data_IF_631329586631
#
_entry.id   IF_631329586631
#
_cell.length_a   1.000
_cell.length_b   1.000
_cell.length_c   1.000
_cell.angle_alpha   90.00
_cell.angle_beta   90.00
_cell.angle_gamma   90.00
#
_symmetry.space_group_name_H-M   'P 1'
#
loop_
_entity.id
_entity.type
_entity.pdbx_description
1 polymer ?
#
# COMPACT_ATOMS: atom_id res chain seq x y z
N UNK A 1 -12.57 -1.67 7.40
CA UNK A 1 -12.49 -1.24 8.63
C UNK A 1 -11.34 0.04 8.74
N UNK A 2 -12.57 0.94 9.29
CA UNK A 2 -12.10 2.40 10.20
C UNK A 2 -11.56 2.50 11.37
N UNK A 3 -9.77 2.70 11.53
CA UNK A 3 -10.05 3.26 12.91
C UNK A 3 -10.58 4.94 13.24
N UNK A 4 -11.77 4.77 14.06
CA UNK A 4 -11.76 6.17 13.90
C UNK A 4 -11.43 6.65 15.76
N UNK A 5 -11.25 8.08 15.65
CA UNK A 5 -11.01 8.03 17.10
C UNK A 5 -11.01 10.01 16.65
N UNK A 6 -12.52 10.36 17.56
CA UNK A 6 -12.72 11.76 17.75
C UNK A 6 -13.01 12.14 19.00
N UNK A 7 -13.09 13.14 19.70
CA UNK A 7 -13.43 13.57 20.34
C UNK A 7 -12.47 14.11 21.54
N UNK A 8 -12.36 14.68 22.35
CA UNK A 8 -13.39 16.37 22.65
C UNK A 8 -12.24 17.47 22.93
N UNK A 9 -12.46 18.35 22.50
CA UNK A 9 -12.02 20.34 22.84
C UNK A 9 -11.82 20.38 24.57
N UNK A 10 -10.54 21.38 24.14
CA UNK A 10 -11.01 22.81 25.17
C UNK A 10 -9.89 23.43 24.51
N UNK A 11 -10.08 24.65 24.38
CA UNK A 11 -9.77 26.31 24.32
C UNK A 11 -8.47 26.05 24.80
N UNK A 12 -7.22 27.53 24.29
CA UNK A 12 -6.90 28.63 25.08
C UNK A 12 -6.59 29.61 23.88
N UNK A 13 -7.09 30.51 23.81
CA UNK A 13 -6.65 31.52 22.88
C UNK A 13 -5.29 32.42 22.79
N UNK A 14 -4.25 32.36 22.15
CA UNK A 14 -3.91 34.01 21.70
C UNK A 14 -2.96 34.63 23.14
N UNK A 15 -1.47 34.72 22.82
CA UNK A 15 -0.26 35.82 22.75
C UNK A 15 0.99 35.98 23.16
N UNK A 16 1.81 36.13 22.36
CA UNK A 16 2.40 37.55 22.29
C UNK A 16 4.12 36.77 22.00
N UNK A 17 4.28 37.69 21.35
CA UNK A 17 5.99 38.28 21.54
C UNK A 17 7.16 37.88 20.22
N UNK A 18 7.70 38.00 19.32
CA UNK A 18 9.18 37.82 18.91
C UNK A 18 10.00 38.77 19.62
N UNK A 19 11.39 38.35 19.74
CA UNK A 19 12.63 39.21 19.85
C UNK A 19 13.82 38.12 19.56
N UNK A 20 14.49 38.70 18.28
CA UNK A 20 15.34 37.90 17.09
C UNK A 20 16.59 38.59 18.57
N UNK A 21 17.44 37.61 18.29
CA UNK A 21 18.97 37.23 18.66
C UNK A 21 19.42 36.65 17.65
N UNK A 22 20.35 37.11 16.11
CA UNK A 22 21.17 36.75 15.58
C UNK A 22 22.93 36.67 16.12
N UNK A 23 22.59 35.27 15.91
CA UNK A 23 24.58 34.81 16.40
C UNK A 23 25.27 34.07 15.25
N UNK A 24 26.04 33.95 14.23
CA UNK A 24 27.45 33.58 13.55
C UNK A 24 26.71 32.13 13.17
N UNK A 25 27.09 31.51 11.54
CA UNK A 25 26.83 30.60 11.54
C UNK A 25 28.06 29.36 11.45
N UNK A 26 28.08 28.88 12.13
CA UNK A 26 29.07 27.44 12.58
C UNK A 26 28.47 26.39 13.51
N UNK A 27 28.58 24.95 12.58
CA UNK A 27 27.94 23.68 13.04
C UNK A 27 26.76 23.57 13.25
N UNK A 28 25.74 23.92 12.25
CA UNK A 28 24.87 22.63 12.30
C UNK A 28 24.60 21.78 11.37
N UNK A 29 25.82 21.32 10.80
CA UNK A 29 26.03 19.63 10.53
C UNK A 29 25.54 18.96 11.78
N UNK A 30 24.64 18.74 11.90
CA UNK A 30 23.72 17.74 12.99
C UNK A 30 22.61 17.65 12.65
N UNK A 31 22.08 16.13 11.85
CA UNK A 31 21.00 15.45 11.63
C UNK A 31 20.15 16.56 10.98
N UNK A 32 20.02 16.92 9.66
CA UNK A 32 19.27 16.41 8.22
C UNK A 32 19.14 14.92 8.52
N UNK A 33 18.27 14.46 9.53
CA UNK A 33 17.41 13.13 9.37
C UNK A 33 16.57 13.67 8.08
N UNK A 34 17.13 13.49 6.56
CA UNK A 34 15.83 13.86 5.85
C UNK A 34 14.77 13.55 6.43
N UNK A 35 14.06 14.56 6.38
CA UNK A 35 12.47 14.34 6.49
C UNK A 35 12.12 13.82 5.16
N UNK A 36 12.37 12.36 4.58
CA UNK A 36 11.46 11.88 3.41
C UNK A 36 10.21 12.66 3.42
N UNK A 37 10.18 13.46 2.11
CA UNK A 37 8.98 14.38 2.08
C UNK A 37 8.27 12.86 2.11
N UNK A 38 7.00 12.97 2.72
CA UNK A 38 6.25 11.64 3.20
C UNK A 38 5.18 11.82 1.93
N UNK A 39 5.57 11.31 0.54
CA UNK A 39 4.77 10.85 -0.64
C UNK A 39 4.14 9.86 -0.97
N UNK A 40 2.51 10.17 -0.68
CA UNK A 40 1.81 9.34 -1.37
C UNK A 40 1.48 9.13 -2.66
N UNK A 41 1.90 8.05 -3.04
CA UNK A 41 1.69 7.74 -4.68
C UNK A 41 -0.04 7.90 -5.08
N UNK A 42 0.03 8.99 -5.83
CA UNK A 42 -1.21 9.57 -6.49
C UNK A 42 -1.74 8.16 -7.44
N UNK A 43 -3.29 8.24 -7.25
CA UNK A 43 -4.23 7.23 -7.87
C UNK A 43 -4.06 7.51 -9.10
N UNK A 44 -3.60 5.97 -9.90
CA UNK A 44 -3.55 6.28 -11.75
C UNK A 44 -4.44 5.50 -11.80
N UNK A 45 -5.45 6.32 -12.27
CA UNK A 45 -7.16 5.89 -12.48
C UNK A 45 -7.36 4.88 -13.40
N UNK A 46 -6.39 4.54 -14.51
CA UNK A 46 -6.05 3.28 -15.56
C UNK A 46 -5.92 2.04 -14.67
N UNK A 47 -5.66 2.14 -13.65
CA UNK A 47 -6.09 0.87 -12.50
C UNK A 47 -7.19 0.30 -12.46
N UNK A 48 -7.84 1.22 -13.25
CA UNK A 48 -9.84 1.11 -12.63
C UNK A 48 -10.57 0.78 -14.09
N UNK A 49 -9.91 1.01 -15.24
CA UNK A 49 -10.13 0.86 -16.44
C UNK A 49 -10.63 -0.76 -16.57
N UNK A 50 -11.63 -1.44 -17.22
CA UNK A 50 -12.04 -2.94 -17.28
C UNK A 50 -11.09 -3.58 -18.05
N UNK A 51 -10.33 -5.05 -17.72
CA UNK A 51 -9.60 -5.79 -18.54
C UNK A 51 -10.64 -5.95 -19.27
N UNK A 52 -10.11 -5.71 -21.02
CA UNK A 52 -11.43 -6.85 -21.96
C UNK A 52 -11.11 -7.86 -21.83
N UNK A 53 -12.03 -8.90 -22.22
CA UNK A 53 -12.12 -10.26 -22.07
C UNK A 53 -12.62 -10.55 -23.33
N UNK A 54 -12.57 -11.47 -24.02
CA UNK A 54 -13.12 -11.58 -25.06
C UNK A 54 -14.15 -12.91 -25.30
N UNK A 55 -14.93 -13.46 -26.29
CA UNK A 55 -15.65 -14.53 -25.74
C UNK A 55 -14.86 -15.73 -26.07
N UNK A 56 -13.80 -15.37 -26.91
CA UNK A 56 -12.88 -16.48 -28.14
C UNK A 56 -12.17 -16.93 -27.02
N UNK A 57 -11.72 -18.25 -27.24
CA UNK A 57 -10.81 -18.99 -26.41
C UNK A 57 -9.25 -19.18 -26.92
N UNK A 58 -8.16 -19.26 -26.38
CA UNK A 58 -7.32 -19.02 -26.90
C UNK A 58 -6.49 -20.49 -26.83
N UNK A 59 -5.49 -21.24 -27.16
CA UNK A 59 -4.70 -22.12 -27.14
C UNK A 59 -4.21 -22.41 -25.57
N UNK A 60 -3.81 -21.22 -25.19
CA UNK A 60 -2.79 -21.42 -24.10
C UNK A 60 -3.60 -21.06 -23.01
N UNK A 61 -4.51 -19.86 -22.75
CA UNK A 61 -5.02 -19.53 -21.70
C UNK A 61 -5.84 -19.97 -21.04
N UNK A 62 -6.04 -21.10 -20.86
CA UNK A 62 -6.34 -22.72 -19.82
C UNK A 62 -5.22 -22.16 -19.05
N UNK A 63 -4.12 -23.00 -19.47
CA UNK A 63 -2.94 -23.14 -19.27
C UNK A 63 -2.51 -21.89 -18.11
N UNK A 64 -2.56 -20.82 -18.85
CA UNK A 64 -1.54 -19.73 -18.37
C UNK A 64 -2.71 -19.15 -17.14
N UNK A 65 -3.91 -19.57 -17.36
CA UNK A 65 -4.90 -19.35 -16.26
C UNK A 65 -5.04 -19.96 -15.06
N UNK A 66 -4.60 -21.23 -15.32
CA UNK A 66 -4.18 -22.45 -13.95
C UNK A 66 -2.86 -21.98 -13.75
N UNK A 67 -1.98 -21.67 -14.21
CA UNK A 67 -0.45 -21.09 -13.45
C UNK A 67 -0.48 -19.70 -13.19
N UNK A 68 -1.33 -19.00 -13.35
CA UNK A 68 -1.32 -18.00 -12.41
C UNK A 68 -2.05 -17.72 -11.30
N UNK A 69 -2.96 -18.82 -11.39
CA UNK A 69 -3.90 -19.64 -9.91
C UNK A 69 -3.40 -20.00 -9.21
N UNK A 70 -2.49 -20.98 -9.83
CA UNK A 70 -1.51 -21.98 -8.96
C UNK A 70 0.04 -20.71 -8.14
N UNK A 71 -0.03 -20.02 -8.91
CA UNK A 71 0.93 -18.90 -8.29
C UNK A 71 0.18 -17.83 -6.93
N UNK A 72 -0.99 -18.02 -7.27
CA UNK A 72 -1.93 -16.75 -6.58
C UNK A 72 -1.79 -17.66 -5.28
N UNK A 73 -2.54 -18.79 -5.18
CA UNK A 73 -2.75 -19.40 -4.29
C UNK A 73 -1.28 -20.07 -3.34
N UNK A 74 -0.24 -20.06 -3.99
CA UNK A 74 1.05 -20.50 -3.23
C UNK A 74 1.29 -19.24 -2.30
N UNK A 75 1.53 -18.02 -3.37
CA UNK A 75 1.54 -16.52 -2.67
C UNK A 75 0.09 -16.40 -1.31
N UNK A 76 -0.85 -16.45 -2.01
CA UNK A 76 -1.69 -16.22 -0.58
C UNK A 76 -1.89 -16.52 0.76
N UNK A 77 -0.91 -17.98 0.30
CA UNK A 77 -0.86 -18.07 2.13
C UNK A 77 0.22 -18.28 2.54
N UNK A 78 1.50 -17.74 2.60
CA UNK A 78 2.79 -16.95 2.66
C UNK A 78 2.27 -15.59 3.00
N UNK A 79 1.49 -15.10 2.41
CA UNK A 79 1.54 -13.40 2.08
C UNK A 79 0.44 -13.38 3.39
N UNK A 80 -0.67 -14.17 3.23
CA UNK A 80 -1.37 -14.29 4.80
C UNK A 80 -0.74 -14.32 6.23
N UNK A 81 0.22 -15.28 6.10
CA UNK A 81 0.57 -15.36 7.54
C UNK A 81 1.60 -14.31 8.07
N UNK A 82 2.21 -13.41 6.85
CA UNK A 82 3.12 -12.36 6.86
C UNK A 82 2.41 -11.31 7.61
N UNK A 83 1.09 -10.91 6.41
CA UNK A 83 0.26 -10.07 6.94
C UNK A 83 -0.90 -9.99 7.78
N UNK A 84 -1.11 -11.51 8.18
CA UNK A 84 -1.87 -11.34 9.85
C UNK A 84 -0.98 -11.21 10.94
N UNK A 85 0.40 -11.83 10.89
CA UNK A 85 1.23 -11.73 12.09
C UNK A 85 1.51 -9.88 12.07
N UNK A 86 2.02 -9.21 11.00
CA UNK A 86 2.42 -8.04 11.14
C UNK A 86 1.51 -6.80 11.76
N UNK A 87 -0.21 -7.38 10.83
CA UNK A 87 -1.20 -6.43 11.71
C UNK A 87 -1.82 -6.60 12.85
N UNK A 88 -1.47 -8.13 13.60
CA UNK A 88 -1.87 -8.37 14.78
C UNK A 88 -0.63 -7.24 14.90
N UNK A 89 0.56 -7.35 15.12
CA UNK A 89 1.67 -6.36 16.07
C UNK A 89 1.34 -5.10 15.90
N UNK A 90 0.98 -4.82 14.85
CA UNK A 90 0.33 -3.13 15.01
C UNK A 90 -1.15 -2.89 15.71
N UNK A 91 -1.76 -3.85 15.81
CA UNK A 91 -2.94 -3.81 16.88
C UNK A 91 -2.53 -3.57 18.68
N UNK A 92 -1.70 -4.62 18.67
CA UNK A 92 -1.36 -4.99 19.74
C UNK A 92 -0.53 -3.46 20.35
N UNK A 93 0.29 -2.97 19.39
CA UNK A 93 1.32 -1.78 19.65
C UNK A 93 0.50 -0.38 19.49
N UNK A 94 -0.60 -0.63 19.11
CA UNK A 94 -1.32 0.81 18.23
C UNK A 94 -1.91 1.93 19.40
N UNK A 95 -1.76 1.79 20.64
CA UNK A 95 -1.40 2.89 21.71
C UNK A 95 -0.32 3.38 22.29
N UNK A 96 0.96 2.79 21.76
CA UNK A 96 2.11 2.78 22.11
C UNK A 96 2.93 3.34 20.56
N UNK A 97 3.13 5.23 20.24
CA UNK A 97 3.71 5.08 19.24
C UNK A 97 4.59 5.35 18.51
N UNK A 98 6.01 4.59 19.40
CA UNK A 98 7.03 4.85 19.94
C UNK A 98 7.41 3.38 18.97
N UNK A 99 7.42 2.55 20.04
CA UNK A 99 6.93 0.98 19.96
C UNK A 99 6.60 0.75 18.70
N UNK A 100 5.16 1.29 18.06
CA UNK A 100 5.02 1.26 16.66
C UNK A 100 5.85 1.60 15.96
N UNK A 101 6.47 2.43 16.24
CA UNK A 101 7.50 3.40 14.97
C UNK A 101 8.25 2.42 14.74
N UNK A 102 9.47 1.59 16.10
CA UNK A 102 10.11 1.20 16.10
C UNK A 102 10.08 -0.43 15.64
N UNK A 103 8.46 -0.88 15.41
CA UNK A 103 8.58 -2.12 15.06
C UNK A 103 8.02 -2.06 13.36
N UNK A 104 7.54 -0.91 12.76
CA UNK A 104 7.58 -0.42 11.72
C UNK A 104 9.18 -0.34 11.25
N UNK A 105 9.85 0.39 11.27
CA UNK A 105 11.23 0.61 11.15
C UNK A 105 11.56 -0.69 10.94
N UNK A 106 11.58 -1.88 11.93
CA UNK A 106 12.34 -3.45 11.56
C UNK A 106 11.55 -4.13 11.00
N UNK A 107 10.82 -4.55 11.16
CA UNK A 107 9.77 -5.45 10.49
C UNK A 107 8.76 -5.01 9.33
N UNK A 108 8.61 -3.54 9.05
CA UNK A 108 7.87 -3.30 8.09
C UNK A 108 8.69 -3.47 6.41
N UNK A 109 10.02 -3.39 6.64
CA UNK A 109 10.71 -3.69 5.26
C UNK A 109 10.19 -5.09 5.06
N UNK A 110 10.32 -6.38 5.97
CA UNK A 110 9.66 -7.66 5.03
C UNK A 110 8.25 -7.46 4.90
N UNK A 111 7.39 -6.68 4.67
CA UNK A 111 6.29 -6.90 4.20
C UNK A 111 6.64 -6.35 2.44
N UNK A 112 6.89 -5.43 2.66
CA UNK A 112 7.59 -4.42 1.60
C UNK A 112 8.68 -5.41 0.50
N UNK A 113 9.68 -6.48 0.74
CA UNK A 113 10.55 -6.87 0.47
C UNK A 113 9.23 -8.18 -0.02
N UNK A 114 8.23 -8.51 0.45
CA UNK A 114 7.41 -9.89 0.14
C UNK A 114 6.77 -9.42 -1.09
N UNK A 115 6.14 -8.00 -0.86
CA UNK A 115 5.42 -7.64 -2.49
C UNK A 115 6.12 -7.10 -2.90
N UNK A 116 7.89 -6.92 -3.35
CA UNK A 116 8.74 -6.84 -4.37
C UNK A 116 8.93 -8.18 -5.30
N UNK A 117 9.15 -9.24 -4.02
CA UNK A 117 9.24 -10.39 -4.35
C UNK A 117 8.01 -11.28 -4.79
N UNK A 118 6.73 -10.84 -4.67
CA UNK A 118 5.55 -11.33 -5.37
C UNK A 118 5.89 -10.82 -7.13
N UNK A 119 5.78 -9.79 -6.94
CA UNK A 119 6.15 -9.13 -8.14
C UNK A 119 6.84 -9.01 -9.41
N UNK A 120 8.33 -9.83 -8.83
CA UNK A 120 9.23 -10.50 -9.37
C UNK A 120 8.86 -11.73 -10.14
N UNK A 121 8.23 -12.43 -9.08
CA UNK A 121 7.79 -13.68 -8.92
C UNK A 121 6.64 -13.85 -9.94
N UNK A 122 6.11 -13.22 -10.31
CA UNK A 122 4.93 -13.04 -10.90
C UNK A 122 5.35 -12.65 -12.44
N UNK A 123 5.96 -11.39 -12.57
CA UNK A 123 6.43 -11.68 -13.90
C UNK A 123 7.52 -12.67 -14.50
N UNK A 124 7.91 -14.02 -13.93
CA UNK A 124 8.14 -15.22 -13.91
C UNK A 124 7.82 -16.26 -14.93
N UNK A 125 6.09 -15.81 -14.57
CA UNK A 125 4.98 -16.79 -14.97
C UNK A 125 4.90 -16.85 -16.08
N UNK A 126 5.68 -16.23 -17.31
CA UNK A 126 5.81 -16.20 -18.70
C UNK A 126 4.49 -16.55 -19.64
N UNK A 127 4.15 -15.84 -19.17
CA UNK A 127 1.89 -15.84 -19.31
C UNK A 127 2.23 -15.69 -20.60
N UNK A 128 1.67 -16.29 -22.21
CA UNK A 128 1.75 -16.36 -22.88
C UNK A 128 0.15 -15.70 -23.76
N UNK A 129 -0.89 -16.26 -22.65
CA UNK A 129 -1.84 -15.69 -23.39
C UNK A 129 -2.36 -14.11 -22.92
N UNK A 130 -3.11 -13.49 -23.99
CA UNK A 130 -2.67 -11.97 -24.25
C UNK A 130 -4.06 -11.61 -23.09
N UNK A 131 -5.19 -12.01 -22.38
CA UNK A 131 -5.96 -11.85 -21.36
C UNK A 131 -5.67 -12.08 -20.45
N UNK A 132 -5.35 -13.06 -19.66
CA UNK A 132 -4.07 -13.59 -18.63
C UNK A 132 -3.24 -12.63 -18.30
N UNK A 133 -2.39 -12.64 -19.70
CA UNK A 133 -1.14 -11.35 -19.12
C UNK A 133 -1.47 -10.24 -18.60
N UNK A 134 -2.62 -9.57 -19.23
CA UNK A 134 -3.23 -8.35 -18.90
C UNK A 134 -3.87 -8.31 -17.40
N UNK A 135 -4.22 -9.42 -17.05
CA UNK A 135 -4.61 -9.43 -15.25
C UNK A 135 -3.33 -9.39 -14.97
N UNK A 136 -2.53 -10.40 -15.40
CA UNK A 136 -1.34 -10.45 -14.44
C UNK A 136 -0.50 -8.92 -14.95
N UNK A 137 -0.49 -8.10 -15.52
CA UNK A 137 0.11 -6.74 -15.33
C UNK A 137 -1.16 -5.71 -14.47
N UNK A 138 -2.21 -6.17 -14.60
CA UNK A 138 -3.07 -5.51 -13.60
C UNK A 138 -2.64 -5.75 -11.86
N UNK A 139 -2.59 -6.80 -11.68
CA UNK A 139 -1.72 -7.62 -10.22
C UNK A 139 -0.65 -7.21 -10.12
N UNK A 140 0.23 -7.13 -11.33
CA UNK A 140 1.76 -6.07 -10.91
C UNK A 140 1.35 -4.87 -10.37
N UNK A 141 0.47 -3.71 -11.61
CA UNK A 141 0.51 -2.67 -10.97
C UNK A 141 0.12 -2.37 -9.84
N UNK A 142 -1.10 -3.44 -9.61
CA UNK A 142 -1.74 -2.99 -8.05
C UNK A 142 -0.80 -3.35 -6.69
N UNK A 143 -0.35 -4.44 -7.24
CA UNK A 143 1.26 -4.67 -5.83
C UNK A 143 1.90 -3.62 -5.91
N UNK A 144 2.67 -2.77 -7.22
CA UNK A 144 3.21 -1.71 -7.04
C UNK A 144 2.83 -0.65 -6.21
N UNK A 145 1.48 -0.75 -6.71
CA UNK A 145 0.62 0.61 -5.98
C UNK A 145 0.67 0.84 -4.46
N UNK A 146 -0.07 -0.71 -4.21
CA UNK A 146 0.21 -1.05 -2.26
C UNK A 146 1.02 -0.87 -1.98
N UNK A 147 2.33 -1.44 -2.50
CA UNK A 147 4.06 -1.26 -1.76
C UNK A 147 4.22 0.23 -1.61
N UNK A 148 4.35 1.43 -2.56
CA UNK A 148 4.09 2.70 -2.15
C UNK A 148 3.20 3.20 -1.14
N UNK A 149 1.72 2.57 -1.37
CA UNK A 149 1.30 3.50 -0.24
C UNK A 149 1.96 2.84 0.90
N UNK A 150 2.02 1.27 1.21
CA UNK A 150 2.53 0.69 2.33
C UNK A 150 3.61 1.69 2.76
N UNK A 151 4.78 1.53 2.53
CA UNK A 151 6.09 2.66 2.22
C UNK A 151 5.24 3.82 2.66
N UNK A 152 4.55 4.99 2.57
CA UNK A 152 3.96 6.20 2.82
C UNK A 152 3.18 5.95 4.23
N UNK A 153 2.66 5.14 4.68
CA UNK A 153 1.85 4.62 5.61
C UNK A 153 3.08 4.46 6.79
N UNK A 154 4.03 3.68 6.25
CA UNK A 154 5.05 3.29 7.53
C UNK A 154 5.98 4.77 7.51
N UNK A 155 6.31 5.39 6.84
CA UNK A 155 7.06 7.02 6.94
C UNK A 155 5.87 7.39 7.58
N UNK A 156 4.25 8.17 7.30
CA UNK A 156 4.15 8.26 8.64
C UNK A 156 4.05 7.88 10.36
N UNK A 157 4.06 6.63 9.83
CA UNK A 157 3.86 5.83 11.48
C UNK A 157 5.60 5.94 12.05
N UNK A 158 6.21 6.34 11.39
CA UNK A 158 7.80 6.31 12.17
C UNK A 158 7.45 8.17 12.04
N UNK A 159 7.17 9.13 11.79
CA UNK A 159 6.91 10.45 11.89
C UNK A 159 5.93 10.83 12.85
N UNK A 160 5.00 10.33 13.11
CA UNK A 160 3.85 10.28 13.92
C UNK A 160 4.36 11.63 15.10
N UNK A 161 4.81 11.20 15.75
CA UNK A 161 5.37 11.55 16.89
C UNK A 161 5.88 13.70 16.80
N UNK A 162 6.14 13.48 15.67
CA UNK A 162 6.94 14.84 15.45
C UNK A 162 5.64 15.87 14.35
N UNK A 163 4.51 14.82 13.75
CA UNK A 163 3.80 15.71 13.36
C UNK A 163 2.58 16.72 13.77
N UNK A 164 2.02 17.73 13.56
CA UNK A 164 0.67 18.09 14.27
C UNK A 164 -0.49 17.51 13.96
N UNK A 165 -1.57 17.33 15.01
CA UNK A 165 -2.56 16.86 14.50
C UNK A 165 -3.25 17.15 13.26
N UNK A 166 -3.51 18.16 12.66
CA UNK A 166 -3.47 18.94 11.31
C UNK A 166 -2.88 18.12 10.09
N UNK A 167 -1.41 17.87 10.16
CA UNK A 167 -0.77 16.85 9.49
C UNK A 167 -0.96 15.53 9.28
N UNK A 168 -1.36 15.39 10.39
CA UNK A 168 -2.13 13.61 10.93
C UNK A 168 -3.00 13.17 10.44
N UNK A 169 -3.80 14.34 10.23
CA UNK A 169 -5.52 13.36 9.82
C UNK A 169 -5.52 14.12 8.13
N UNK A 170 -4.66 15.15 8.04
CA UNK A 170 -4.26 14.94 6.07
C UNK A 170 -3.71 14.06 5.64
N UNK A 171 -2.87 13.40 6.60
CA UNK A 171 -1.72 11.89 5.87
C UNK A 171 -3.01 10.78 6.31
N UNK A 172 -3.85 11.08 7.01
CA UNK A 172 -4.66 9.23 7.30
C UNK A 172 -6.13 9.64 6.39
N UNK A 173 -6.33 10.99 6.30
CA UNK A 173 -7.23 11.18 5.13
C UNK A 173 -6.29 10.20 3.58
N UNK A 174 -5.01 10.84 2.92
CA UNK A 174 -4.67 10.01 2.12
C UNK A 174 -4.56 8.14 1.86
N UNK A 175 -4.05 7.97 3.01
CA UNK A 175 -4.08 6.53 3.53
C UNK A 175 -5.29 5.96 3.20
N UNK A 176 -6.91 6.61 3.81
CA UNK A 176 -7.98 6.01 3.53
C UNK A 176 -8.50 6.28 1.95
N UNK A 177 -8.23 7.12 1.24
CA UNK A 177 -8.17 7.24 -0.43
C UNK A 177 -7.59 6.37 -0.80
N UNK A 178 -6.19 5.76 -0.48
CA UNK A 178 -5.59 5.17 -1.21
C UNK A 178 -5.78 3.47 -0.62
N UNK A 179 -6.72 3.43 0.04
CA UNK A 179 -6.98 2.22 0.75
C UNK A 179 -8.40 1.54 0.12
N UNK A 180 -8.89 3.03 -0.18
CA UNK A 180 -10.36 2.90 -1.37
C UNK A 180 -10.12 2.26 -2.66
N UNK A 181 -8.79 3.10 -2.95
CA UNK A 181 -8.21 2.87 -4.68
C UNK A 181 -8.24 1.67 -4.96
N UNK A 182 -7.26 0.91 -3.60
CA UNK A 182 -6.78 0.06 -3.90
C UNK A 182 -7.85 -1.51 -4.05
N UNK A 183 -8.69 -0.94 -3.23
CA UNK A 183 -10.53 -1.99 -3.02
C UNK A 183 -10.71 -1.75 -4.26
N UNK A 184 -10.93 -0.83 -5.09
CA UNK A 184 -11.82 -0.50 -6.71
C UNK A 184 -10.95 -1.42 -7.08
N UNK A 185 -9.36 -1.44 -7.71
CA UNK A 185 -8.79 -2.39 -8.26
C UNK A 185 -9.13 -3.66 -8.27
N UNK A 186 -8.84 -4.29 -7.45
CA UNK A 186 -9.42 -5.50 -6.74
C UNK A 186 -10.82 -5.56 -7.15
N UNK A 187 -11.97 -5.56 -6.53
CA UNK A 187 -13.43 -6.21 -6.84
C UNK A 187 -13.60 -5.29 -7.88
N UNK A 188 -13.25 -3.97 -8.49
CA UNK A 188 -14.04 -3.54 -9.67
C UNK A 188 -13.41 -4.14 -11.09
N UNK A 189 -12.21 -4.16 -10.77
CA UNK A 189 -11.33 -4.64 -12.03
C UNK A 189 -11.00 -6.17 -12.34
N UNK A 190 -9.82 -6.28 -11.21
CA UNK A 190 -8.63 -7.72 -11.03
C UNK A 190 -10.14 -8.88 -11.02
N UNK A 191 -10.96 -9.24 -9.76
CA UNK A 191 -11.87 -10.08 -9.55
C UNK A 191 -12.91 -10.12 -11.18
N UNK A 192 -13.72 -9.37 -11.37
CA UNK A 192 -14.71 -9.32 -12.15
C UNK A 192 -13.71 -10.32 -13.50
N UNK A 193 -12.64 -9.80 -14.17
CA UNK A 193 -11.94 -10.30 -15.09
C UNK A 193 -11.62 -11.55 -14.82
N UNK A 194 -11.14 -11.99 -13.80
CA UNK A 194 -10.95 -13.56 -13.30
C UNK A 194 -12.13 -14.28 -13.83
N UNK A 195 -12.91 -13.85 -12.81
CA UNK A 195 -14.44 -14.36 -12.78
C UNK A 195 -14.70 -14.63 -14.52
N UNK A 196 -14.41 -14.07 -15.64
CA UNK A 196 -14.71 -14.04 -16.83
C UNK A 196 -14.35 -14.75 -17.76
N UNK A 197 -12.55 -14.98 -17.31
CA UNK A 197 -11.92 -16.07 -17.67
C UNK A 197 -12.02 -17.12 -17.51
N UNK A 198 -12.63 -17.45 -16.05
CA UNK A 198 -12.87 -18.50 -15.55
C UNK A 198 -14.03 -19.33 -16.24
N UNK A 199 -15.32 -18.33 -15.88
CA UNK A 199 -16.64 -19.20 -16.81
C UNK A 199 -16.53 -19.38 -18.26
N UNK A 200 -15.23 -18.37 -19.35
CA UNK A 200 -14.81 -18.40 -20.69
C UNK A 200 -14.19 -19.99 -20.80
N UNK A 201 -13.26 -20.93 -19.85
CA UNK A 201 -12.86 -21.81 -19.56
C UNK A 201 -13.48 -22.88 -19.07
N UNK A 202 -14.09 -23.12 -18.31
CA UNK A 202 -15.17 -23.44 -17.53
C UNK A 202 -16.65 -24.30 -18.65
N UNK A 203 -16.82 -23.71 -19.47
CA UNK A 203 -17.41 -24.01 -20.93
C UNK A 203 -17.02 -24.72 -21.98
#
# INVERSE_FOLDING_TARGET
MALGLAACDKKVEDKATAAATESTPQAQVAEKTAAQELVFPTPNPKLLEPIAISDKKSATGLKDLQTLNAFWDKSEVEGNKIKQAFQQKVRELGKDKEALAQFIATEGQKLIDWNKQFDEQLAKLNIQDAEVAAIATRLSDYTRFGTAVLQANFGVTQQASKMSPAEEQALYAKMKESAKFSNQIVQGTIIPAINKLVDKYSK
#
